data_IF_666052850493
#
_entry.id   IF_666052850493
#
_cell.length_a   1.000
_cell.length_b   1.000
_cell.length_c   1.000
_cell.angle_alpha   90.00
_cell.angle_beta   90.00
_cell.angle_gamma   90.00
#
_symmetry.space_group_name_H-M   'P 1'
#
loop_
_entity.id
_entity.type
_entity.pdbx_description
1 polymer ?
#
# COMPACT_ATOMS: atom_id res chain seq x y z
N UNK A 1 13.61 53.96 -76.35
CA UNK A 1 12.97 53.47 -74.80
C UNK A 1 13.27 52.41 -74.72
N UNK A 2 14.09 51.93 -73.36
CA UNK A 2 14.60 50.67 -72.44
C UNK A 2 13.66 50.56 -71.59
N UNK A 3 13.13 49.17 -71.49
CA UNK A 3 11.91 48.89 -71.12
C UNK A 3 12.86 47.93 -69.91
N UNK A 4 12.82 48.12 -68.46
CA UNK A 4 13.35 47.74 -67.49
C UNK A 4 12.32 46.78 -67.14
N UNK A 5 12.81 45.58 -66.98
CA UNK A 5 11.81 44.15 -65.91
C UNK A 5 12.23 44.18 -64.77
N UNK A 6 12.04 44.90 -64.07
CA UNK A 6 12.74 44.54 -62.71
C UNK A 6 12.27 43.51 -62.09
N UNK A 7 12.53 41.94 -62.16
CA UNK A 7 11.88 40.92 -61.30
C UNK A 7 12.32 41.13 -59.79
N UNK A 8 10.47 41.64 -58.92
CA UNK A 8 10.78 41.42 -57.34
C UNK A 8 11.85 40.23 -57.50
N UNK A 9 12.86 40.00 -55.98
CA UNK A 9 13.19 38.78 -55.09
C UNK A 9 11.89 38.38 -54.13
N UNK A 10 10.97 37.98 -54.49
CA UNK A 10 10.29 37.03 -53.99
C UNK A 10 10.16 35.82 -53.39
N UNK A 11 11.01 35.49 -52.46
CA UNK A 11 11.09 34.15 -52.15
C UNK A 11 12.06 33.48 -51.01
N UNK A 12 12.99 34.09 -50.30
CA UNK A 12 14.48 33.69 -50.00
C UNK A 12 14.04 34.44 -48.30
N UNK A 13 13.30 35.37 -48.17
CA UNK A 13 12.72 35.54 -47.15
C UNK A 13 12.20 34.43 -46.27
N UNK A 14 10.95 33.84 -46.80
CA UNK A 14 9.92 33.38 -46.30
C UNK A 14 10.18 31.75 -46.26
N UNK A 15 11.88 31.49 -46.69
CA UNK A 15 12.29 29.84 -46.47
C UNK A 15 12.42 30.02 -45.52
N UNK A 16 13.39 31.27 -45.02
CA UNK A 16 14.39 31.27 -43.62
C UNK A 16 13.76 31.69 -42.70
N UNK A 17 12.55 32.06 -42.58
CA UNK A 17 11.62 32.16 -41.55
C UNK A 17 10.78 31.16 -41.43
N UNK A 18 10.04 30.09 -42.49
CA UNK A 18 9.96 29.02 -42.13
C UNK A 18 10.59 27.83 -41.42
N UNK A 19 12.07 27.96 -41.93
CA UNK A 19 13.07 27.00 -41.42
C UNK A 19 13.57 27.51 -39.60
N UNK A 20 13.04 28.48 -39.39
CA UNK A 20 13.29 29.22 -38.24
C UNK A 20 12.37 28.49 -37.38
N UNK A 21 10.77 28.80 -37.60
CA UNK A 21 9.61 28.04 -37.08
C UNK A 21 9.72 26.84 -36.71
N UNK A 22 10.43 25.95 -37.71
CA UNK A 22 10.58 24.68 -38.10
C UNK A 22 11.57 24.35 -36.49
N UNK A 23 12.57 24.93 -36.77
CA UNK A 23 13.83 24.52 -35.38
C UNK A 23 13.23 24.77 -34.25
N UNK A 24 12.69 25.82 -34.36
CA UNK A 24 12.05 26.15 -32.86
C UNK A 24 11.14 25.29 -32.30
N UNK A 25 10.02 24.85 -33.31
CA UNK A 25 8.94 23.60 -32.54
C UNK A 25 9.89 22.15 -32.53
N UNK A 26 10.73 22.28 -33.41
CA UNK A 26 11.37 21.19 -32.73
C UNK A 26 12.22 21.21 -31.47
N UNK A 27 12.64 22.09 -31.36
CA UNK A 27 13.28 22.73 -29.74
C UNK A 27 12.30 22.69 -28.34
N UNK A 28 10.85 23.30 -29.20
CA UNK A 28 9.94 23.51 -27.79
C UNK A 28 9.58 21.87 -27.60
N UNK A 29 9.26 20.43 -28.33
CA UNK A 29 8.78 19.24 -28.39
C UNK A 29 10.07 18.42 -27.92
N UNK A 30 10.95 18.99 -28.34
CA UNK A 30 12.03 18.18 -27.51
C UNK A 30 12.37 18.38 -26.05
N UNK A 31 12.16 19.69 -25.22
CA UNK A 31 12.18 20.55 -24.04
C UNK A 31 11.28 19.82 -23.39
N UNK A 32 9.94 19.65 -24.45
CA UNK A 32 8.83 19.29 -23.61
C UNK A 32 8.42 17.64 -23.26
N UNK A 33 9.22 17.06 -23.83
CA UNK A 33 9.39 15.63 -23.66
C UNK A 33 10.45 15.55 -22.90
N UNK A 34 11.30 16.33 -22.00
CA UNK A 34 12.24 16.21 -20.99
C UNK A 34 11.64 16.70 -20.06
N UNK A 35 10.89 17.88 -19.96
CA UNK A 35 10.19 18.34 -18.75
C UNK A 35 9.46 17.04 -18.35
N UNK A 36 8.75 16.40 -19.57
CA UNK A 36 7.81 15.48 -18.73
C UNK A 36 8.19 14.46 -18.41
N UNK A 37 9.29 13.64 -18.84
CA UNK A 37 10.07 12.56 -18.65
C UNK A 37 10.78 12.60 -16.58
N UNK A 38 11.40 14.26 -16.91
CA UNK A 38 11.89 14.30 -15.86
C UNK A 38 10.97 14.94 -14.61
N UNK A 39 9.94 15.59 -14.93
CA UNK A 39 8.64 14.99 -13.69
C UNK A 39 7.78 14.09 -13.38
N UNK A 40 8.00 13.22 -13.98
CA UNK A 40 7.73 11.63 -13.83
C UNK A 40 8.40 11.25 -12.81
N UNK A 41 10.09 10.93 -13.18
CA UNK A 41 11.12 10.47 -12.53
C UNK A 41 11.14 11.59 -11.14
N UNK A 42 10.80 12.38 -11.03
CA UNK A 42 10.99 12.80 -9.76
C UNK A 42 9.42 12.85 -8.57
N UNK A 43 8.19 12.65 -9.38
CA UNK A 43 7.40 11.96 -8.64
C UNK A 43 7.66 10.81 -8.06
N UNK A 44 8.20 9.54 -9.17
CA UNK A 44 8.12 8.38 -8.82
C UNK A 44 9.56 8.24 -7.34
N UNK A 45 10.80 9.55 -7.50
CA UNK A 45 11.42 9.23 -6.61
C UNK A 45 10.50 9.79 -4.95
N UNK A 46 9.90 11.18 -5.70
CA UNK A 46 9.24 10.98 -4.31
C UNK A 46 8.24 10.66 -2.89
N UNK A 47 7.80 9.39 -4.37
CA UNK A 47 6.92 8.65 -3.69
C UNK A 47 7.99 7.19 -3.11
N UNK A 48 9.09 7.19 -3.60
CA UNK A 48 10.05 6.30 -3.08
C UNK A 48 10.40 6.89 -1.19
N UNK A 49 11.28 8.48 -1.58
CA UNK A 49 11.03 8.94 -0.43
C UNK A 49 9.89 8.83 0.65
N UNK A 50 8.85 8.97 0.12
CA UNK A 50 7.59 8.84 0.99
C UNK A 50 7.42 7.73 1.78
N UNK A 51 7.55 6.22 0.93
CA UNK A 51 7.38 4.84 1.55
C UNK A 51 8.48 4.97 2.51
N UNK A 52 9.73 5.39 2.22
CA UNK A 52 10.80 5.18 2.85
C UNK A 52 11.12 6.17 4.77
N UNK A 53 10.54 7.10 4.33
CA UNK A 53 10.02 8.14 5.55
C UNK A 53 9.41 7.14 6.68
N UNK A 54 7.99 6.47 5.84
CA UNK A 54 6.87 6.02 6.68
C UNK A 54 7.63 4.49 7.28
N UNK A 55 8.37 3.68 6.83
CA UNK A 55 9.10 2.86 7.08
C UNK A 55 9.92 3.13 8.35
N UNK A 56 10.88 4.05 7.89
CA UNK A 56 11.76 4.66 9.04
C UNK A 56 10.97 4.92 10.28
N UNK A 57 9.52 5.27 10.06
CA UNK A 57 9.03 5.75 11.57
C UNK A 57 8.48 4.47 11.98
N UNK A 58 8.04 3.46 11.40
CA UNK A 58 7.12 1.92 11.68
C UNK A 58 8.55 1.72 12.47
N UNK A 59 9.81 1.65 11.91
CA UNK A 59 11.33 0.69 12.81
C UNK A 59 11.46 1.63 13.51
N UNK A 60 11.67 3.07 14.12
CA UNK A 60 11.85 3.70 15.04
C UNK A 60 10.93 3.31 16.16
N UNK A 61 9.52 3.53 15.94
CA UNK A 61 8.58 2.84 17.20
C UNK A 61 9.10 1.28 17.61
N UNK A 62 9.41 0.24 16.81
CA UNK A 62 9.38 -1.08 17.15
C UNK A 62 10.77 -1.05 17.67
N UNK A 63 11.99 -0.64 17.01
CA UNK A 63 13.11 -0.48 17.95
C UNK A 63 12.80 0.19 19.46
N UNK A 64 12.22 0.93 20.04
CA UNK A 64 12.15 1.42 21.04
C UNK A 64 11.81 0.48 21.66
N UNK A 65 10.57 -0.65 21.53
CA UNK A 65 10.08 -1.37 22.42
C UNK A 65 10.67 -1.84 23.50
N UNK A 66 10.33 -2.29 24.76
CA UNK A 66 10.76 -2.40 26.33
C UNK A 66 10.04 -3.85 26.29
N UNK A 67 8.96 -3.95 25.65
CA UNK A 67 7.76 -4.96 25.84
C UNK A 67 6.83 -5.35 24.90
N UNK A 68 6.56 -6.62 24.84
CA UNK A 68 5.46 -7.31 23.85
C UNK A 68 4.26 -6.55 23.82
N UNK A 69 3.60 -6.07 25.19
CA UNK A 69 2.53 -5.27 25.22
C UNK A 69 2.34 -4.21 24.45
N UNK A 70 3.78 -3.55 23.80
CA UNK A 70 3.97 -1.91 23.21
C UNK A 70 4.06 -2.31 21.99
N UNK A 71 4.03 -3.51 21.36
CA UNK A 71 3.61 -3.77 20.05
C UNK A 71 2.31 -3.35 19.35
N UNK A 72 1.23 -2.94 19.97
CA UNK A 72 0.06 -2.37 19.79
C UNK A 72 0.27 -0.82 19.03
N UNK A 73 1.41 -0.14 19.63
CA UNK A 73 1.75 0.88 19.15
C UNK A 73 2.65 0.85 17.43
N UNK A 74 2.93 -0.33 17.47
CA UNK A 74 3.77 -0.61 16.00
C UNK A 74 2.99 -0.61 14.86
N UNK A 75 1.49 -1.69 15.17
CA UNK A 75 0.47 -1.81 14.53
C UNK A 75 -0.70 -0.26 14.23
N UNK A 76 -0.71 0.29 14.99
CA UNK A 76 -0.62 1.99 15.20
C UNK A 76 -0.20 2.51 14.30
N UNK A 77 0.84 2.74 14.93
CA UNK A 77 1.78 3.68 13.71
C UNK A 77 1.66 2.90 11.71
N UNK A 78 2.20 1.85 12.01
CA UNK A 78 1.63 2.04 10.82
C UNK A 78 0.38 1.64 9.68
N UNK A 79 -0.74 1.73 10.23
CA UNK A 79 -1.81 2.09 10.44
C UNK A 79 -2.14 3.35 9.63
N UNK A 80 -1.48 4.39 10.58
CA UNK A 80 -1.83 5.75 10.35
C UNK A 80 -0.72 6.00 9.37
N UNK A 81 0.34 5.64 9.39
CA UNK A 81 1.45 5.41 7.62
C UNK A 81 1.36 4.94 6.39
N UNK A 82 0.50 4.11 6.38
CA UNK A 82 -0.33 3.62 5.51
C UNK A 82 -1.77 4.33 4.90
N UNK A 83 -2.45 5.09 6.00
CA UNK A 83 -3.12 5.96 5.60
C UNK A 83 -2.81 7.15 4.42
N UNK A 84 -1.32 7.98 5.03
CA UNK A 84 -1.02 8.86 4.97
C UNK A 84 -0.15 8.64 3.69
N UNK A 85 0.40 7.27 3.34
CA UNK A 85 0.49 7.06 1.79
C UNK A 85 -0.66 6.75 0.88
N UNK A 86 -1.82 6.61 1.58
CA UNK A 86 -3.06 7.30 0.67
C UNK A 86 -3.83 5.80 0.56
N UNK A 87 -3.45 4.83 1.22
CA UNK A 87 -4.28 3.50 1.75
C UNK A 87 -5.41 3.98 1.94
N UNK A 88 -6.53 4.21 1.60
CA UNK A 88 -7.28 4.82 2.25
C UNK A 88 -8.57 3.84 3.06
N UNK A 89 -8.64 2.65 1.63
CA UNK A 89 -9.67 1.67 1.86
C UNK A 89 -9.19 0.45 3.03
N UNK A 90 -8.26 0.53 3.59
CA UNK A 90 -7.66 -0.49 4.63
C UNK A 90 -8.63 -0.34 6.28
N UNK A 91 -8.80 -1.67 6.34
CA UNK A 91 -10.08 -1.93 7.71
C UNK A 91 -9.05 -1.22 9.07
N UNK A 92 -7.85 -2.23 8.85
CA UNK A 92 -7.08 -2.19 9.54
C UNK A 92 -5.42 -2.82 9.92
N UNK A 93 -4.66 -2.32 10.96
CA UNK A 93 -3.29 -3.00 10.72
C UNK A 93 -3.19 -3.81 11.46
N UNK A 94 -2.17 -5.11 11.22
CA UNK A 94 -2.10 -6.19 12.04
C UNK A 94 -0.98 -6.80 12.02
N UNK A 95 -0.38 -7.05 13.36
CA UNK A 95 0.59 -8.00 13.55
C UNK A 95 0.67 -9.00 14.23
N UNK A 96 0.44 -10.19 14.05
CA UNK A 96 0.72 -11.70 14.83
C UNK A 96 1.88 -12.09 14.55
N UNK A 97 2.12 -11.97 16.44
CA UNK A 97 3.59 -12.84 16.94
C UNK A 97 3.38 -13.97 17.46
N UNK A 98 3.56 -15.27 17.00
CA UNK A 98 3.69 -16.49 16.84
C UNK A 98 4.46 -17.30 18.43
N UNK A 99 3.91 -18.03 19.29
CA UNK A 99 4.91 -18.84 20.26
C UNK A 99 4.20 -20.35 19.72
N UNK A 100 5.52 -21.25 19.10
CA UNK A 100 4.96 -22.60 18.54
C UNK A 100 4.95 -23.35 20.50
N UNK A 101 6.08 -23.03 20.87
CA UNK A 101 5.74 -23.73 22.17
C UNK A 101 4.17 -23.89 23.02
N UNK A 102 3.42 -23.02 22.87
CA UNK A 102 2.47 -22.68 23.11
C UNK A 102 1.35 -23.02 21.82
N UNK A 103 1.00 -23.00 20.90
CA UNK A 103 0.70 -23.25 19.52
C UNK A 103 -0.50 -22.09 19.69
N UNK A 104 0.05 -20.75 19.83
CA UNK A 104 -0.86 -19.79 20.09
C UNK A 104 -0.15 -18.39 19.38
N UNK A 105 -0.88 -17.10 18.69
CA UNK A 105 0.03 -16.20 18.98
C UNK A 105 -0.64 -14.79 19.53
N UNK A 106 -0.03 -13.75 19.17
CA UNK A 106 -0.69 -12.53 19.78
C UNK A 106 -1.00 -11.88 18.24
N UNK A 107 -2.81 -11.63 18.18
CA UNK A 107 -3.35 -10.60 17.47
C UNK A 107 -2.89 -9.09 17.92
N UNK A 108 -2.14 -8.39 17.48
CA UNK A 108 -2.51 -6.61 17.75
C UNK A 108 -2.70 -6.35 16.34
N UNK A 109 -4.20 -5.90 16.87
CA UNK A 109 -5.31 -5.18 15.47
C UNK A 109 -4.91 -3.67 15.82
N UNK A 110 -5.47 -2.90 15.06
CA UNK A 110 -5.49 -1.62 15.08
C UNK A 110 -6.31 -0.71 14.11
N UNK A 111 -7.15 -0.03 14.15
CA UNK A 111 -8.04 0.92 13.20
C UNK A 111 -8.65 2.28 14.12
N UNK A 112 -8.36 3.33 13.34
CA UNK A 112 -9.71 4.17 14.05
C UNK A 112 -10.49 3.99 14.34
N UNK A 113 -11.34 3.51 14.10
CA UNK A 113 -12.83 2.83 14.48
C UNK A 113 -13.06 2.23 15.57
N UNK A 114 -11.95 1.05 15.67
CA UNK A 114 -12.15 0.33 16.99
C UNK A 114 -10.76 0.69 17.71
N UNK A 115 -10.23 1.72 17.73
CA UNK A 115 -8.42 1.46 18.64
C UNK A 115 -7.87 0.49 18.50
N UNK A 116 -7.29 0.40 19.53
CA UNK A 116 -6.56 -0.88 19.40
C UNK A 116 -6.93 -2.32 20.06
N UNK A 117 -6.88 -3.52 19.74
CA UNK A 117 -6.56 -4.80 20.32
C UNK A 117 -5.61 -5.88 20.26
N UNK A 118 -5.70 -6.12 21.19
CA UNK A 118 -4.52 -7.51 21.74
C UNK A 118 -5.13 -8.85 22.13
N UNK A 119 -4.91 -9.74 21.15
CA UNK A 119 -6.04 -11.11 21.35
C UNK A 119 -5.19 -12.15 20.96
N UNK A 120 -5.00 -13.28 22.41
CA UNK A 120 -4.52 -14.27 22.23
C UNK A 120 -5.00 -15.08 21.78
N UNK A 121 -4.89 -15.83 20.38
CA UNK A 121 -5.60 -17.22 19.34
C UNK A 121 -4.71 -18.56 19.70
N UNK A 122 -5.45 -19.45 19.91
CA UNK A 122 -5.06 -20.61 19.47
C UNK A 122 -4.84 -20.96 17.82
N UNK A 123 -3.32 -21.45 17.56
CA UNK A 123 -3.47 -22.01 16.08
C UNK A 123 -4.82 -23.00 15.48
N UNK A 124 -5.76 -23.70 16.52
CA UNK A 124 -6.56 -24.62 15.94
C UNK A 124 -8.22 -23.76 16.60
N UNK A 125 -8.04 -22.83 17.12
CA UNK A 125 -9.67 -22.06 17.09
C UNK A 125 -10.55 -22.10 15.62
N UNK A 126 -10.13 -21.76 14.68
CA UNK A 126 -10.77 -21.58 14.17
C UNK A 126 -10.28 -22.73 12.34
N UNK A 127 -10.48 -22.80 11.19
CA UNK A 127 -9.99 -23.31 10.22
C UNK A 127 -9.14 -22.43 8.85
N UNK A 128 -9.70 -21.32 9.18
CA UNK A 128 -9.35 -20.11 8.58
C UNK A 128 -7.75 -19.49 9.53
N UNK A 129 -7.63 -19.55 10.59
CA UNK A 129 -6.45 -19.67 11.84
C UNK A 129 -5.67 -20.49 11.44
N UNK A 130 -5.93 -21.88 11.24
CA UNK A 130 -5.08 -23.01 10.94
C UNK A 130 -4.61 -22.80 9.65
N UNK A 131 -5.20 -22.28 8.50
CA UNK A 131 -4.22 -21.78 7.54
C UNK A 131 -3.61 -21.16 7.21
N UNK A 132 -3.72 -19.85 7.87
CA UNK A 132 -2.85 -18.55 8.16
C UNK A 132 -2.03 -19.07 8.47
N UNK A 133 -1.89 -19.63 9.84
CA UNK A 133 -0.45 -20.42 10.60
C UNK A 133 0.52 -21.05 9.78
N UNK A 134 -0.28 -22.57 8.63
CA UNK A 134 0.49 -23.11 7.97
C UNK A 134 0.99 -22.31 6.94
N UNK A 135 0.54 -21.11 6.16
CA UNK A 135 0.96 -20.31 5.23
C UNK A 135 2.18 -19.78 6.02
N UNK A 136 1.86 -19.07 7.34
CA UNK A 136 3.32 -18.58 7.73
C UNK A 136 4.72 -19.89 7.89
N UNK A 137 4.13 -20.68 8.42
CA UNK A 137 4.86 -21.47 8.46
C UNK A 137 5.68 -22.69 7.51
N UNK A 138 4.90 -22.42 6.47
CA UNK A 138 5.61 -22.96 4.83
C UNK A 138 6.40 -21.79 4.56
N UNK A 139 5.96 -20.49 4.31
CA UNK A 139 6.59 -19.65 3.70
C UNK A 139 7.38 -18.82 4.93
N UNK A 140 8.40 -18.20 5.15
CA UNK A 140 9.00 -17.27 5.64
C UNK A 140 9.71 -16.43 4.61
N UNK A 141 9.41 -14.99 4.79
CA UNK A 141 9.26 -13.77 3.89
C UNK A 141 9.00 -13.84 2.56
N UNK A 142 7.20 -14.41 2.72
CA UNK A 142 6.59 -14.58 1.91
C UNK A 142 5.10 -13.47 1.94
N UNK A 143 4.82 -12.74 0.99
CA UNK A 143 3.36 -12.23 0.68
C UNK A 143 2.26 -13.27 0.46
N UNK A 144 1.32 -13.32 1.34
CA UNK A 144 -0.01 -14.05 0.77
C UNK A 144 -1.22 -13.24 1.10
N UNK A 145 -1.93 -13.84 0.13
CA UNK A 145 -3.43 -13.59 0.66
C UNK A 145 -4.62 -14.67 0.79
N UNK A 146 -4.83 -13.78 2.14
CA UNK A 146 -6.63 -14.55 2.37
C UNK A 146 -7.75 -14.14 2.30
N UNK A 147 -8.84 -14.94 1.60
CA UNK A 147 -10.05 -14.35 1.46
C UNK A 147 -10.78 -15.10 2.74
N UNK A 148 -12.02 -14.65 3.21
CA UNK A 148 -12.64 -14.47 3.85
C UNK A 148 -14.72 -14.36 2.88
N UNK A 149 -15.26 -15.45 3.08
CA UNK A 149 -16.60 -15.12 2.36
C UNK A 149 -17.92 -16.06 3.23
N UNK A 150 -19.13 -15.89 3.57
CA UNK A 150 -19.90 -16.29 4.03
C UNK A 150 -19.91 -17.49 5.23
N UNK A 151 -19.76 -18.42 5.41
CA UNK A 151 -19.26 -19.22 6.94
C UNK A 151 -18.49 -18.67 7.51
N UNK A 152 -17.67 -19.10 6.70
CA UNK A 152 -16.13 -18.77 7.30
C UNK A 152 -16.06 -17.03 7.87
N UNK A 153 -16.08 -16.06 7.32
CA UNK A 153 -16.28 -14.66 7.89
C UNK A 153 -17.12 -14.25 8.80
N UNK A 154 -18.07 -15.30 9.14
CA UNK A 154 -19.08 -14.99 10.82
C UNK A 154 -18.19 -15.95 11.55
N UNK A 155 -17.65 -16.89 11.55
CA UNK A 155 -17.36 -17.99 12.25
C UNK A 155 -15.95 -17.07 13.05
N UNK A 156 -14.88 -16.15 11.95
CA UNK A 156 -14.21 -15.20 12.83
C UNK A 156 -14.61 -14.17 13.67
N UNK A 157 -15.81 -13.50 12.70
CA UNK A 157 -16.42 -12.56 13.44
C UNK A 157 -16.64 -13.10 15.33
N UNK A 158 -17.46 -14.28 15.26
CA UNK A 158 -18.20 -14.49 16.48
C UNK A 158 -16.83 -15.16 17.50
N UNK A 159 -15.96 -15.76 16.82
CA UNK A 159 -14.64 -15.98 17.27
C UNK A 159 -13.91 -15.12 18.32
N UNK A 160 -13.57 -13.91 17.55
CA UNK A 160 -13.73 -12.10 18.11
C UNK A 160 -14.15 -11.70 19.22
N UNK A 161 -15.03 -11.78 18.91
CA UNK A 161 -16.30 -11.46 19.79
C UNK A 161 -16.26 -12.66 21.22
N UNK A 162 -16.29 -13.83 21.06
CA UNK A 162 -15.92 -14.60 22.13
C UNK A 162 -14.46 -14.63 22.86
N UNK A 163 -13.77 -13.81 22.47
CA UNK A 163 -12.29 -13.74 22.68
C UNK A 163 -12.67 -12.19 23.46
N UNK A 164 -13.42 -11.54 23.41
CA UNK A 164 -13.77 -10.25 24.17
C UNK A 164 -13.44 -9.16 23.20
N UNK A 165 -13.48 -9.34 22.16
CA UNK A 165 -13.22 -8.34 21.23
C UNK A 165 -14.19 -7.21 20.97
N UNK A 166 -14.83 -6.27 20.89
CA UNK A 166 -15.69 -5.90 20.15
C UNK A 166 -16.40 -5.53 19.08
N UNK A 167 -17.36 -6.18 18.76
CA UNK A 167 -17.66 -6.57 17.30
C UNK A 167 -17.78 -4.67 16.48
N UNK A 168 -16.78 -4.76 15.04
CA UNK A 168 -16.50 -3.92 14.44
C UNK A 168 -17.92 -4.22 13.49
N UNK A 169 -18.31 -2.73 13.68
CA UNK A 169 -20.01 -2.68 13.21
C UNK A 169 -19.66 -2.43 11.51
N UNK A 170 -18.60 -2.20 10.92
CA UNK A 170 -18.29 -2.56 9.43
C UNK A 170 -18.64 -3.55 8.67
N UNK A 171 -18.02 -4.87 9.68
CA UNK A 171 -17.74 -6.40 9.32
C UNK A 171 -19.44 -6.95 9.17
N UNK A 172 -20.39 -6.53 9.71
CA UNK A 172 -21.41 -6.89 10.11
C UNK A 172 -22.17 -6.96 8.53
N UNK A 173 -21.78 -6.07 7.54
CA UNK A 173 -22.34 -5.23 6.31
C UNK A 173 -21.30 -5.55 5.26
N UNK A 174 -20.33 -6.47 5.55
CA UNK A 174 -19.76 -6.89 4.03
C UNK A 174 -19.97 -8.28 3.91
N UNK A 175 -19.97 -8.50 2.22
CA UNK A 175 -20.08 -10.13 2.34
C UNK A 175 -18.61 -10.56 1.75
N UNK A 176 -17.09 -9.80 2.06
CA UNK A 176 -15.79 -10.69 2.01
C UNK A 176 -14.82 -9.71 2.77
N UNK A 177 -14.15 -10.25 3.31
CA UNK A 177 -12.73 -9.56 3.87
C UNK A 177 -11.51 -10.42 3.57
N UNK A 178 -10.61 -9.52 3.07
CA UNK A 178 -9.24 -10.15 2.61
C UNK A 178 -8.05 -9.57 3.59
N UNK A 179 -7.21 -10.50 3.77
CA UNK A 179 -5.98 -9.85 4.67
C UNK A 179 -5.21 -10.21 3.46
N UNK A 180 -4.20 -9.16 3.45
CA UNK A 180 -3.34 -9.42 2.71
C UNK A 180 -1.73 -9.07 3.81
N UNK A 181 -1.14 -10.19 4.15
CA UNK A 181 -0.45 -10.51 4.80
C UNK A 181 1.18 -10.74 4.34
N UNK A 182 2.50 -10.60 4.86
CA UNK A 182 3.73 -10.44 4.89
C UNK A 182 3.99 -11.34 5.99
N UNK A 183 4.67 -12.20 5.45
CA UNK A 183 5.76 -13.75 6.89
C UNK A 183 6.79 -13.35 7.47
N UNK A 184 7.02 -13.05 8.70
CA UNK A 184 8.24 -13.31 8.75
C UNK A 184 8.70 -14.31 10.01
N UNK A 185 9.68 -14.99 10.03
CA UNK A 185 10.50 -15.65 11.20
C UNK A 185 9.51 -16.35 11.72
N UNK A 186 8.95 -15.71 13.11
CA UNK A 186 7.76 -15.79 13.77
C UNK A 186 6.70 -15.51 14.02
N UNK A 187 6.30 -14.80 13.11
CA UNK A 187 4.86 -13.95 12.90
C UNK A 187 4.73 -13.67 11.23
N UNK A 188 3.61 -12.54 11.11
CA UNK A 188 3.35 -11.78 10.24
C UNK A 188 2.73 -10.55 10.21
N UNK A 189 2.86 -9.29 9.36
CA UNK A 189 2.25 -8.16 9.58
C UNK A 189 1.76 -8.12 8.18
N UNK A 190 0.55 -7.33 8.39
CA UNK A 190 -0.26 -6.84 7.27
C UNK A 190 -1.62 -5.55 7.61
N UNK A 191 -2.43 -6.26 6.88
CA UNK A 191 -3.85 -5.37 6.53
C UNK A 191 -4.89 -6.05 6.14
N UNK A 192 -6.14 -5.68 6.79
CA UNK A 192 -7.39 -6.34 6.15
C UNK A 192 -8.20 -4.97 5.55
N UNK A 193 -8.87 -5.96 4.33
CA UNK A 193 -9.71 -4.41 3.25
C UNK A 193 -10.71 -5.27 3.04
N UNK A 194 -12.52 -4.53 2.98
CA UNK A 194 -13.43 -5.23 2.70
C UNK A 194 -13.53 -5.28 1.17
N UNK A 195 -12.89 -5.03 0.06
CA UNK A 195 -12.84 -5.47 -1.13
C UNK A 195 -11.71 -6.43 -1.46
N UNK A 196 -11.81 -7.02 -2.20
CA UNK A 196 -11.01 -7.57 -2.59
C UNK A 196 -10.17 -6.02 -3.49
N UNK A 197 -8.62 -6.15 -3.61
CA UNK A 197 -7.65 -5.13 -4.42
C UNK A 197 -8.31 -5.51 -5.69
N UNK A 198 -8.43 -5.13 -6.36
CA UNK A 198 -8.78 -4.94 -8.10
C UNK A 198 -7.24 -5.16 -8.33
N UNK A 199 -6.83 -5.73 -8.83
CA UNK A 199 -5.62 -5.68 -9.81
C UNK A 199 -5.48 -5.20 -11.13
N UNK A 200 -5.66 -3.85 -10.72
CA UNK A 200 -5.71 -2.69 -12.29
C UNK A 200 -4.00 -2.18 -12.72
#
# INVERSE_FOLDING_TARGET
VIHWHGSKPENVQSEEDTFGIENWKQKAEALEKIVQERTASLVEKNRELEIEAALEKVRTVALSLTKSDEMLDVAKVLYEQLLLLGFTEIRNAIIDIHDDKTETFMDYDYSNEMSGTVTRMSYYDDSFIEEQVRKIESSNDAFFELILKGKPLQALIDLRIKNGEKPDPRLLKIKQLTYNLYSFGNGAIGISNFAVLNDD
#
